data_IF_871635450550
#
_entry.id   IF_871635450550
#
_cell.length_a   1.000
_cell.length_b   1.000
_cell.length_c   1.000
_cell.angle_alpha   90.00
_cell.angle_beta   90.00
_cell.angle_gamma   90.00
#
_symmetry.space_group_name_H-M   'P 1'
#
loop_
_entity.id
_entity.type
_entity.pdbx_description
1 polymer ?
#
# COMPACT_ATOMS: atom_id res chain seq x y z
N UNK A 1 3.70 -38.64 -33.54
CA UNK A 1 4.62 -38.24 -32.26
C UNK A 1 5.23 -38.97 -31.85
N UNK A 2 6.47 -39.26 -31.80
CA UNK A 2 7.39 -40.48 -31.31
C UNK A 2 7.16 -40.88 -29.81
N UNK A 3 6.76 -41.68 -29.57
CA UNK A 3 6.84 -42.59 -27.86
C UNK A 3 7.94 -41.88 -26.91
N UNK A 4 8.94 -41.21 -27.71
CA UNK A 4 9.97 -40.85 -26.46
C UNK A 4 9.28 -39.57 -26.07
N UNK A 5 9.13 -38.62 -26.81
CA UNK A 5 8.41 -37.39 -26.39
C UNK A 5 7.22 -37.34 -25.64
N UNK A 6 6.16 -38.53 -25.34
CA UNK A 6 5.33 -38.89 -24.08
C UNK A 6 6.26 -38.67 -22.97
N UNK A 7 7.23 -39.04 -22.77
CA UNK A 7 8.16 -39.50 -21.58
C UNK A 7 8.87 -38.31 -21.05
N UNK A 8 8.82 -37.24 -21.82
CA UNK A 8 9.55 -35.75 -21.15
C UNK A 8 9.38 -35.52 -19.61
N UNK A 9 10.08 -35.21 -19.05
CA UNK A 9 9.74 -34.83 -17.86
C UNK A 9 10.58 -32.85 -17.51
N UNK A 10 10.62 -32.50 -16.21
CA UNK A 10 11.23 -31.47 -16.35
C UNK A 10 11.05 -31.39 -14.97
N UNK A 11 12.79 -31.15 -14.57
CA UNK A 11 13.81 -31.26 -13.61
C UNK A 11 14.65 -29.81 -13.22
N UNK A 12 15.09 -29.49 -12.36
CA UNK A 12 15.92 -28.20 -12.15
C UNK A 12 17.24 -28.62 -12.76
N UNK A 13 17.65 -27.55 -13.46
CA UNK A 13 19.11 -27.59 -13.83
C UNK A 13 19.86 -27.77 -12.80
N UNK A 14 20.87 -29.06 -12.44
CA UNK A 14 21.58 -28.99 -11.88
C UNK A 14 22.99 -28.08 -12.01
N UNK A 15 24.08 -27.84 -10.65
CA UNK A 15 25.37 -27.46 -11.24
C UNK A 15 26.06 -28.85 -12.66
N UNK A 16 26.18 -29.78 -12.47
CA UNK A 16 26.48 -31.16 -13.02
C UNK A 16 25.85 -30.83 -14.35
N UNK A 17 24.52 -30.28 -14.51
CA UNK A 17 23.96 -30.09 -16.35
C UNK A 17 24.10 -28.75 -16.69
N UNK A 18 25.33 -27.75 -15.74
CA UNK A 18 25.55 -26.39 -16.43
C UNK A 18 26.37 -26.30 -17.75
N UNK A 19 27.37 -27.58 -17.84
CA UNK A 19 27.91 -28.00 -19.13
C UNK A 19 26.62 -28.42 -20.22
N UNK A 20 26.13 -29.49 -20.17
CA UNK A 20 24.94 -29.73 -21.20
C UNK A 20 24.37 -28.14 -21.30
N UNK A 21 24.10 -27.90 -20.66
CA UNK A 21 23.21 -26.51 -20.64
C UNK A 21 24.36 -25.50 -21.72
N UNK A 22 25.25 -25.35 -21.38
CA UNK A 22 26.35 -23.95 -22.27
C UNK A 22 26.36 -24.49 -23.69
N UNK A 23 26.71 -26.33 -24.12
CA UNK A 23 26.83 -26.51 -25.21
C UNK A 23 24.95 -26.43 -26.24
N UNK A 24 23.94 -26.21 -25.43
CA UNK A 24 23.07 -26.14 -26.02
C UNK A 24 22.72 -24.47 -26.02
N UNK A 25 22.73 -23.45 -25.64
CA UNK A 25 23.30 -22.13 -25.50
C UNK A 25 23.90 -21.67 -26.49
N UNK A 26 25.03 -22.16 -26.78
CA UNK A 26 26.03 -22.24 -27.71
C UNK A 26 25.66 -22.64 -29.28
N UNK A 27 24.91 -23.82 -29.12
CA UNK A 27 24.04 -24.45 -30.50
C UNK A 27 22.80 -23.52 -31.21
N UNK A 28 22.43 -23.16 -29.84
CA UNK A 28 21.23 -22.13 -29.85
C UNK A 28 20.94 -20.61 -30.63
N UNK A 29 22.59 -20.11 -29.78
CA UNK A 29 22.79 -18.86 -30.14
C UNK A 29 23.79 -18.26 -31.09
N UNK A 30 24.02 -16.98 -31.84
CA UNK A 30 25.31 -16.78 -32.30
C UNK A 30 25.91 -16.29 -30.93
N UNK A 31 27.44 -16.49 -31.57
CA UNK A 31 28.59 -15.84 -30.25
C UNK A 31 28.54 -14.89 -29.55
N UNK A 32 28.13 -13.88 -30.35
CA UNK A 32 28.14 -12.59 -29.50
C UNK A 32 26.68 -12.46 -28.56
N UNK A 33 25.39 -13.39 -28.98
CA UNK A 33 24.65 -13.01 -28.14
C UNK A 33 24.45 -14.36 -27.12
N UNK A 34 25.26 -15.40 -27.62
CA UNK A 34 25.13 -16.48 -26.28
C UNK A 34 25.63 -16.42 -24.79
N UNK A 35 25.20 -16.80 -23.56
CA UNK A 35 25.54 -16.75 -22.65
C UNK A 35 26.87 -17.36 -22.20
N UNK A 36 27.71 -17.12 -22.19
CA UNK A 36 29.04 -17.30 -21.20
C UNK A 36 28.99 -18.63 -19.94
N UNK A 37 29.74 -19.76 -20.68
CA UNK A 37 29.83 -20.77 -19.41
C UNK A 37 29.77 -20.28 -17.50
N UNK A 38 30.48 -19.19 -17.52
CA UNK A 38 30.47 -18.49 -16.47
C UNK A 38 29.15 -17.99 -15.94
N UNK A 39 28.44 -17.32 -16.82
CA UNK A 39 27.42 -16.76 -16.54
C UNK A 39 26.29 -17.63 -16.25
N UNK A 40 26.25 -18.67 -16.71
CA UNK A 40 25.24 -19.53 -16.57
C UNK A 40 25.75 -20.27 -15.48
N UNK A 41 26.67 -20.66 -15.11
CA UNK A 41 27.13 -21.22 -13.56
C UNK A 41 26.87 -20.16 -12.67
N UNK A 42 27.10 -18.77 -12.87
CA UNK A 42 26.75 -17.74 -11.96
C UNK A 42 25.02 -17.72 -11.32
N UNK A 43 24.46 -17.89 -12.87
CA UNK A 43 22.99 -17.61 -12.14
C UNK A 43 22.19 -19.04 -11.45
N UNK A 44 23.39 -20.16 -11.93
CA UNK A 44 22.51 -21.51 -11.48
C UNK A 44 23.05 -21.37 -9.97
N UNK A 45 23.81 -20.98 -9.54
CA UNK A 45 24.45 -20.57 -8.22
C UNK A 45 23.91 -19.69 -6.88
N UNK A 46 23.16 -18.85 -8.07
CA UNK A 46 22.12 -17.55 -7.61
C UNK A 46 21.46 -17.81 -7.11
N UNK A 47 20.58 -18.51 -8.48
CA UNK A 47 18.76 -18.48 -8.89
C UNK A 47 18.66 -20.04 -9.07
N UNK A 48 19.00 -21.19 -8.40
CA UNK A 48 18.72 -22.30 -8.75
C UNK A 48 17.28 -23.26 -8.57
N UNK A 49 16.53 -22.23 -8.50
CA UNK A 49 15.31 -22.06 -8.21
C UNK A 49 14.64 -21.75 -9.74
N UNK A 50 15.52 -20.92 -9.95
CA UNK A 50 14.80 -20.34 -11.38
C UNK A 50 15.74 -21.07 -12.94
N UNK A 51 16.00 -22.38 -12.42
CA UNK A 51 16.76 -22.86 -13.65
C UNK A 51 16.34 -23.92 -13.66
N UNK A 52 15.63 -24.08 -14.76
CA UNK A 52 14.70 -25.30 -15.43
C UNK A 52 14.76 -26.12 -16.40
N UNK A 53 14.90 -27.35 -16.62
CA UNK A 53 15.91 -28.33 -17.47
C UNK A 53 14.49 -29.01 -18.03
N UNK A 54 14.88 -29.60 -19.27
CA UNK A 54 13.80 -30.27 -20.35
C UNK A 54 14.61 -31.53 -20.73
N UNK A 55 14.15 -32.69 -20.06
CA UNK A 55 14.89 -33.93 -20.40
C UNK A 55 14.02 -34.94 -21.05
N UNK A 56 14.98 -36.21 -21.04
CA UNK A 56 14.49 -37.84 -21.90
C UNK A 56 14.73 -38.15 -20.49
N UNK A 57 14.08 -39.03 -20.45
CA UNK A 57 14.29 -40.44 -19.71
C UNK A 57 15.14 -41.56 -20.86
N UNK A 58 15.95 -42.15 -19.41
CA UNK A 58 16.75 -43.19 -20.28
C UNK A 58 17.38 -42.96 -21.36
N UNK A 59 18.84 -42.94 -21.10
CA UNK A 59 19.33 -42.16 -20.15
C UNK A 59 19.03 -40.56 -19.54
N UNK A 60 19.27 -39.73 -18.67
CA UNK A 60 18.50 -39.00 -18.59
C UNK A 60 19.24 -37.44 -18.80
N UNK A 61 18.79 -36.82 -20.07
CA UNK A 61 19.90 -36.12 -21.08
C UNK A 61 18.81 -34.92 -20.99
N UNK A 62 19.65 -33.64 -20.53
CA UNK A 62 18.91 -32.03 -21.09
C UNK A 62 18.82 -31.82 -22.48
N UNK A 63 17.60 -31.71 -23.19
CA UNK A 63 17.61 -31.51 -24.89
C UNK A 63 16.45 -30.35 -24.40
N UNK A 64 16.53 -29.32 -23.49
CA UNK A 64 16.57 -27.80 -23.52
C UNK A 64 16.21 -26.87 -21.96
N UNK A 65 16.22 -26.27 -21.77
CA UNK A 65 16.67 -25.25 -20.72
C UNK A 65 15.88 -23.92 -20.72
N UNK A 66 15.44 -23.49 -19.32
CA UNK A 66 14.88 -21.70 -19.06
C UNK A 66 16.34 -21.53 -18.10
N UNK A 67 16.69 -20.21 -17.94
CA UNK A 67 17.52 -20.00 -17.48
C UNK A 67 17.12 -18.13 -16.42
N UNK A 68 17.17 -18.03 -15.74
CA UNK A 68 16.53 -16.55 -15.22
C UNK A 68 17.01 -16.04 -13.86
N UNK A 69 16.86 -14.83 -13.61
CA UNK A 69 17.31 -14.26 -12.27
C UNK A 69 16.05 -13.38 -11.72
N UNK A 70 16.17 -12.44 -10.53
CA UNK A 70 14.91 -12.14 -9.64
C UNK A 70 15.75 -11.06 -10.51
N UNK A 71 14.62 -9.62 -10.42
CA UNK A 71 14.72 -8.23 -10.03
C UNK A 71 13.54 -7.64 -9.43
N UNK A 72 13.58 -6.37 -8.73
CA UNK A 72 12.73 -5.50 -8.52
C UNK A 72 12.26 -4.57 -9.46
N UNK A 73 12.99 -4.71 -10.77
CA UNK A 73 12.43 -3.90 -12.05
C UNK A 73 11.04 -4.11 -12.96
N UNK A 74 10.08 -3.07 -13.04
CA UNK A 74 8.87 -3.86 -13.28
C UNK A 74 9.03 -4.09 -14.85
N UNK A 75 10.19 -3.83 -15.77
CA UNK A 75 10.93 -4.05 -17.28
C UNK A 75 12.00 -4.50 -17.40
N UNK A 76 12.28 -4.53 -18.04
CA UNK A 76 13.59 -5.17 -18.41
C UNK A 76 15.31 -4.23 -19.10
N UNK A 77 15.73 -4.37 -18.40
CA UNK A 77 16.95 -3.21 -18.14
C UNK A 77 18.57 -4.08 -18.01
N UNK A 78 19.74 -3.08 -18.85
CA UNK A 78 20.84 -4.17 -18.97
C UNK A 78 21.38 -4.52 -17.46
N UNK A 79 21.32 -4.31 -16.16
CA UNK A 79 21.26 -4.93 -15.16
C UNK A 79 20.58 -6.11 -14.52
N UNK A 80 19.46 -5.45 -15.09
CA UNK A 80 18.29 -6.92 -14.82
C UNK A 80 18.65 -8.43 -15.22
N UNK A 81 19.53 -7.86 -16.48
CA UNK A 81 19.88 -9.03 -17.70
C UNK A 81 21.16 -9.80 -16.82
N UNK A 82 22.21 -9.12 -15.70
CA UNK A 82 23.36 -9.03 -15.90
C UNK A 82 22.79 -10.16 -14.37
N UNK A 83 22.79 -9.12 -13.24
CA UNK A 83 22.69 -8.84 -12.09
C UNK A 83 21.28 -9.58 -11.38
N UNK A 84 21.68 -10.58 -10.23
CA UNK A 84 20.31 -11.41 -9.31
C UNK A 84 20.50 -10.51 -8.10
N UNK A 85 19.01 -9.82 -8.13
CA UNK A 85 18.39 -9.13 -7.03
C UNK A 85 17.38 -9.56 -6.02
N UNK A 86 17.74 -10.28 -5.13
CA UNK A 86 16.57 -10.74 -4.49
C UNK A 86 15.68 -10.01 -3.73
N UNK A 87 16.54 -8.63 -3.32
CA UNK A 87 15.95 -7.94 -2.15
C UNK A 87 15.99 -6.22 -3.32
N UNK A 88 14.65 -5.45 -2.25
CA UNK A 88 14.23 -5.63 -1.09
C UNK A 88 12.68 -6.26 -1.76
N UNK A 89 12.24 -6.67 -2.56
CA UNK A 89 11.55 -7.91 -2.51
C UNK A 89 11.54 -7.77 -3.80
N UNK A 90 11.77 -8.44 -5.06
CA UNK A 90 11.70 -9.20 -6.67
C UNK A 90 10.10 -9.33 -7.25
N UNK A 91 10.12 -8.33 -8.04
CA UNK A 91 8.63 -8.37 -8.40
C UNK A 91 8.52 -9.28 -10.04
N UNK A 92 9.73 -9.26 -10.69
CA UNK A 92 10.01 -9.48 -11.92
C UNK A 92 10.90 -10.92 -11.84
N UNK A 93 10.35 -12.28 -12.31
CA UNK A 93 11.29 -13.17 -12.60
C UNK A 93 12.06 -12.30 -14.37
N UNK A 94 13.42 -12.33 -14.66
CA UNK A 94 14.32 -11.64 -16.06
C UNK A 94 14.48 -12.86 -16.43
N UNK A 95 14.27 -13.67 -17.43
CA UNK A 95 14.88 -14.83 -18.34
C UNK A 95 15.56 -14.57 -19.45
N UNK A 96 16.96 -15.35 -19.61
CA UNK A 96 18.22 -14.93 -19.62
C UNK A 96 17.94 -15.86 -21.26
N UNK A 97 17.77 -16.75 -20.84
CA UNK A 97 17.89 -18.03 -22.35
C UNK A 97 16.85 -18.78 -21.92
N UNK A 98 16.17 -19.43 -23.09
CA UNK A 98 15.44 -20.41 -23.40
C UNK A 98 16.42 -21.12 -24.84
N UNK A 99 16.23 -22.47 -24.29
CA UNK A 99 16.91 -23.19 -25.63
C UNK A 99 16.37 -24.92 -25.73
N UNK A 100 16.55 -25.22 -27.02
CA UNK A 100 15.90 -26.11 -26.89
C UNK A 100 16.87 -27.33 -28.34
N UNK A 101 17.51 -28.28 -28.26
CA UNK A 101 18.59 -28.77 -28.97
C UNK A 101 18.10 -28.87 -30.32
N UNK A 102 18.92 -28.43 -31.49
CA UNK A 102 18.17 -28.66 -32.82
C UNK A 102 17.82 -30.14 -33.41
N UNK A 103 17.77 -30.85 -32.98
CA UNK A 103 17.53 -32.22 -33.23
C UNK A 103 15.95 -32.59 -32.78
N UNK A 104 15.74 -31.93 -31.51
CA UNK A 104 14.56 -31.62 -30.67
C UNK A 104 13.47 -30.77 -31.10
N UNK A 105 14.02 -29.50 -32.07
CA UNK A 105 12.72 -28.42 -32.53
C UNK A 105 11.77 -28.83 -32.90
N UNK A 106 10.61 -27.82 -33.25
CA UNK A 106 9.57 -27.78 -34.21
C UNK A 106 8.52 -28.60 -33.59
N UNK A 107 9.20 -29.51 -32.52
CA UNK A 107 8.35 -30.83 -31.93
C UNK A 107 7.44 -30.39 -30.88
N UNK A 108 7.27 -28.80 -30.32
CA UNK A 108 6.26 -28.52 -29.04
C UNK A 108 7.27 -28.34 -27.84
N UNK A 109 8.59 -29.00 -27.99
CA UNK A 109 9.22 -28.92 -26.63
C UNK A 109 9.66 -27.35 -26.04
N UNK A 110 9.70 -26.48 -26.67
CA UNK A 110 9.73 -25.01 -26.00
C UNK A 110 8.68 -24.86 -25.32
N UNK A 111 7.80 -24.54 -26.03
CA UNK A 111 6.10 -24.49 -25.87
C UNK A 111 5.93 -25.68 -24.38
N UNK A 112 6.48 -26.47 -24.06
CA UNK A 112 5.89 -27.17 -23.27
C UNK A 112 6.63 -26.96 -21.88
N UNK A 113 7.57 -26.73 -22.16
CA UNK A 113 8.95 -26.67 -20.91
C UNK A 113 8.84 -24.84 -20.43
N UNK A 114 7.74 -23.66 -21.17
CA UNK A 114 7.37 -22.17 -20.85
C UNK A 114 6.55 -22.20 -20.13
N UNK A 115 5.48 -23.40 -20.80
CA UNK A 115 3.98 -23.42 -19.85
C UNK A 115 4.51 -24.16 -18.73
N UNK A 116 5.48 -25.41 -18.43
CA UNK A 116 5.86 -25.53 -17.01
C UNK A 116 6.20 -24.69 -16.61
N UNK A 117 7.46 -24.13 -16.79
CA UNK A 117 7.87 -22.94 -15.93
C UNK A 117 6.78 -21.88 -15.58
N UNK A 118 6.14 -21.35 -16.38
CA UNK A 118 5.40 -20.37 -15.58
C UNK A 118 4.03 -20.67 -14.58
N UNK A 119 3.94 -22.30 -14.95
CA UNK A 119 3.35 -22.65 -13.84
C UNK A 119 3.66 -22.41 -12.35
N UNK A 120 5.33 -23.07 -12.39
CA UNK A 120 5.99 -22.99 -11.16
C UNK A 120 6.37 -21.58 -10.72
N UNK A 121 6.55 -20.66 -11.44
CA UNK A 121 6.53 -19.17 -10.90
C UNK A 121 5.19 -19.05 -10.36
N UNK A 122 4.16 -18.93 -11.29
CA UNK A 122 2.80 -18.68 -10.75
C UNK A 122 2.45 -19.09 -9.02
N UNK A 123 3.22 -20.55 -8.85
CA UNK A 123 3.33 -20.98 -7.27
C UNK A 123 4.15 -20.46 -6.35
N UNK A 124 5.01 -19.74 -7.17
CA UNK A 124 6.24 -19.14 -6.59
C UNK A 124 5.79 -17.79 -5.36
N UNK A 125 5.56 -17.54 -4.05
CA UNK A 125 6.07 -16.09 -3.48
C UNK A 125 6.94 -14.65 -3.67
N UNK A 126 6.15 -13.97 -3.79
CA UNK A 126 7.24 -12.88 -4.32
C UNK A 126 6.87 -12.37 -5.99
N UNK A 127 6.87 -13.47 -6.67
CA UNK A 127 6.81 -13.23 -8.04
C UNK A 127 5.41 -12.50 -8.65
N UNK A 128 5.22 -11.63 -9.30
CA UNK A 128 4.40 -10.37 -9.71
C UNK A 128 4.33 -10.74 -11.61
N UNK A 129 5.70 -11.31 -12.08
CA UNK A 129 5.59 -11.45 -13.25
C UNK A 129 7.08 -12.00 -14.15
N UNK A 130 6.60 -12.49 -15.17
CA UNK A 130 7.96 -12.89 -16.01
C UNK A 130 8.30 -12.41 -16.88
N UNK A 131 9.29 -11.78 -17.30
CA UNK A 131 9.64 -10.91 -18.46
C UNK A 131 11.17 -11.54 -19.04
N UNK A 132 10.49 -11.24 -20.59
CA UNK A 132 11.70 -11.97 -21.54
C UNK A 132 11.95 -11.04 -22.74
N UNK A 133 13.00 -11.03 -23.22
CA UNK A 133 13.29 -10.24 -24.78
C UNK A 133 13.13 -11.29 -25.78
N UNK A 134 12.66 -11.24 -27.17
CA UNK A 134 12.74 -12.06 -27.97
C UNK A 134 12.74 -10.98 -29.60
N UNK A 135 13.31 -12.48 -30.41
CA UNK A 135 13.08 -11.29 -32.00
C UNK A 135 12.02 -12.14 -32.67
N UNK A 136 11.16 -10.48 -33.48
CA UNK A 136 10.37 -10.86 -33.96
C UNK A 136 9.69 -11.71 -34.65
N UNK A 137 10.66 -12.71 -34.76
CA UNK A 137 9.70 -14.37 -35.62
C UNK A 137 9.85 -15.11 -34.52
N UNK A 138 9.89 -14.86 -33.15
CA UNK A 138 9.77 -15.66 -31.63
C UNK A 138 8.09 -15.56 -30.94
N UNK A 139 7.82 -14.00 -31.53
CA UNK A 139 6.64 -13.92 -30.44
C UNK A 139 5.33 -14.47 -30.99
N UNK A 140 5.71 -15.63 -31.92
CA UNK A 140 4.15 -16.25 -32.17
C UNK A 140 4.38 -17.59 -30.92
N UNK A 141 5.36 -18.05 -30.16
CA UNK A 141 5.75 -18.85 -29.71
C UNK A 141 5.27 -18.07 -28.08
N UNK A 142 5.90 -17.49 -27.64
CA UNK A 142 5.77 -16.66 -26.03
C UNK A 142 4.32 -16.34 -26.15
N UNK A 143 3.70 -15.54 -27.53
CA UNK A 143 1.82 -15.58 -27.10
C UNK A 143 1.35 -17.00 -26.73
N UNK A 144 1.78 -18.23 -27.43
CA UNK A 144 1.29 -19.31 -26.94
C UNK A 144 1.62 -20.03 -25.97
N UNK A 145 2.39 -19.70 -25.23
CA UNK A 145 2.96 -19.52 -23.56
C UNK A 145 2.44 -18.90 -22.69
N UNK A 146 1.65 -17.68 -23.24
CA UNK A 146 1.05 -17.00 -22.49
C UNK A 146 1.71 -15.67 -22.50
N UNK A 147 3.06 -14.96 -22.57
CA UNK A 147 3.18 -13.62 -22.44
C UNK A 147 2.35 -12.55 -23.72
N UNK A 148 2.64 -11.11 -23.14
CA UNK A 148 1.64 -10.60 -24.07
C UNK A 148 3.18 -9.75 -24.28
N UNK A 149 3.09 -8.86 -25.90
CA UNK A 149 4.19 -8.43 -26.17
C UNK A 149 4.08 -7.13 -25.91
N UNK A 150 4.97 -6.32 -25.13
CA UNK A 150 5.07 -4.84 -24.54
C UNK A 150 5.51 -4.04 -25.78
N UNK A 151 6.50 -4.30 -26.45
CA UNK A 151 7.05 -3.66 -27.50
C UNK A 151 8.59 -3.49 -27.64
N UNK A 152 9.29 -2.85 -28.55
CA UNK A 152 11.11 -2.60 -28.27
C UNK A 152 11.01 -2.67 -27.37
N UNK A 153 12.45 -3.53 -26.91
CA UNK A 153 13.64 -3.43 -25.95
C UNK A 153 14.24 -2.31 -25.93
N UNK A 154 14.60 -1.81 -24.59
CA UNK A 154 15.62 -0.97 -24.37
C UNK A 154 16.70 -1.61 -24.15
N UNK A 155 16.91 -3.13 -23.96
CA UNK A 155 17.89 -4.10 -23.88
C UNK A 155 18.21 -4.55 -25.19
N UNK A 156 19.56 -4.23 -25.60
CA UNK A 156 20.07 -4.87 -27.00
C UNK A 156 21.52 -5.66 -26.73
N UNK A 157 21.41 -6.82 -27.44
CA UNK A 157 21.75 -7.72 -27.53
C UNK A 157 22.37 -7.94 -29.16
N UNK A 158 23.38 -7.71 -29.64
CA UNK A 158 23.59 -7.99 -30.63
C UNK A 158 23.25 -6.84 -31.88
N UNK A 159 22.87 -7.34 -33.13
CA UNK A 159 22.53 -6.12 -34.35
C UNK A 159 21.06 -6.15 -34.81
N UNK A 160 20.25 -7.47 -34.05
CA UNK A 160 19.03 -7.06 -34.84
C UNK A 160 18.09 -6.39 -33.50
N UNK A 161 16.34 -5.35 -33.88
CA UNK A 161 15.79 -5.15 -32.52
C UNK A 161 15.25 -6.30 -32.23
N UNK A 162 15.39 -6.58 -30.63
CA UNK A 162 14.54 -7.24 -29.53
C UNK A 162 13.02 -6.38 -29.23
N UNK A 163 12.21 -7.43 -28.90
CA UNK A 163 11.14 -7.06 -28.23
C UNK A 163 11.02 -7.53 -26.64
N UNK A 164 10.21 -7.19 -26.19
CA UNK A 164 10.08 -7.15 -24.75
C UNK A 164 8.94 -8.29 -24.56
N UNK A 165 8.43 -9.28 -23.62
CA UNK A 165 7.24 -9.83 -23.54
C UNK A 165 7.76 -9.79 -21.91
N UNK A 166 6.01 -9.80 -21.68
CA UNK A 166 5.17 -10.09 -20.82
C UNK A 166 4.75 -11.13 -20.12
N UNK A 167 4.49 -11.63 -19.64
CA UNK A 167 3.44 -12.68 -18.30
C UNK A 167 3.53 -11.79 -16.69
N UNK A 168 2.16 -11.69 -16.72
CA UNK A 168 1.32 -11.15 -15.37
C UNK A 168 0.88 -12.07 -14.61
N UNK A 169 1.25 -12.80 -13.27
CA UNK A 169 0.84 -13.43 -12.56
C UNK A 169 -0.42 -12.51 -11.54
N UNK A 170 -1.62 -13.54 -12.39
CA UNK A 170 -2.68 -12.16 -11.55
C UNK A 170 -3.01 -12.78 -9.57
N UNK A 171 -2.19 -12.41 -9.04
CA UNK A 171 -2.54 -12.39 -7.57
C UNK A 171 -3.72 -11.61 -7.64
N UNK A 172 -5.01 -12.11 -7.56
CA UNK A 172 -6.18 -12.05 -7.39
C UNK A 172 -6.04 -10.30 -6.10
N UNK A 173 -6.35 -8.86 -6.75
CA UNK A 173 -6.94 -8.16 -5.95
C UNK A 173 -7.97 -8.48 -4.85
N UNK A 174 -7.56 -8.26 -3.80
CA UNK A 174 -8.99 -8.77 -2.89
C UNK A 174 -10.25 -8.38 -3.98
N UNK A 175 -11.22 -9.02 -3.24
CA UNK A 175 -12.57 -8.62 -3.69
C UNK A 175 -13.03 -7.11 -3.30
N UNK A 176 -13.88 -7.00 -4.14
CA UNK A 176 -14.47 -5.87 -3.45
C UNK A 176 -15.56 -6.07 -2.12
N UNK A 177 -15.86 -7.39 -2.03
CA UNK A 177 -16.62 -7.87 -0.51
C UNK A 177 -15.56 -7.67 0.65
N UNK A 178 -14.57 -8.20 -0.08
CA UNK A 178 -13.63 -8.03 1.11
C UNK A 178 -12.98 -6.88 1.49
N UNK A 179 -12.99 -6.02 0.93
CA UNK A 179 -12.43 -4.97 0.73
C UNK A 179 -13.37 -3.96 1.54
N UNK A 180 -14.95 -4.17 1.41
CA UNK A 180 -16.35 -3.74 2.02
C UNK A 180 -15.90 -4.05 3.33
N UNK A 181 -15.88 -5.16 3.79
CA UNK A 181 -16.02 -5.72 5.09
C UNK A 181 -14.78 -5.72 6.20
N UNK A 182 -13.87 -5.35 5.13
CA UNK A 182 -12.58 -4.60 6.30
C UNK A 182 -12.85 -2.77 6.47
N UNK A 183 -13.27 -2.43 5.28
CA UNK A 183 -14.09 -0.79 5.82
C UNK A 183 -14.88 -1.26 7.05
N UNK A 184 -16.13 -2.02 6.56
CA UNK A 184 -16.92 -1.98 7.68
C UNK A 184 -16.95 -1.90 9.32
N UNK A 185 -15.56 -3.27 9.19
CA UNK A 185 -15.02 -3.37 10.42
C UNK A 185 -14.42 -2.56 11.10
N UNK A 186 -14.00 -1.44 10.54
CA UNK A 186 -13.36 -0.26 11.46
C UNK A 186 -14.57 0.33 12.05
N UNK A 187 -15.73 0.96 10.95
CA UNK A 187 -16.57 0.93 11.75
C UNK A 187 -17.44 0.67 13.16
N UNK A 188 -17.34 -0.76 13.15
CA UNK A 188 -18.24 -1.12 14.66
C UNK A 188 -17.26 -1.08 15.60
N UNK A 189 -16.23 -0.35 15.97
CA UNK A 189 -15.55 -0.07 17.17
C UNK A 189 -16.51 0.11 18.20
N UNK A 190 -16.31 -0.32 19.35
CA UNK A 190 -17.33 0.07 20.54
C UNK A 190 -16.60 1.91 20.64
N UNK A 191 -16.92 2.76 20.82
CA UNK A 191 -16.28 4.39 21.11
C UNK A 191 -16.23 4.60 22.72
N UNK A 192 -14.92 4.73 22.77
CA UNK A 192 -14.37 5.25 24.29
C UNK A 192 -15.49 5.92 25.14
N UNK A 193 -15.53 5.77 26.43
CA UNK A 193 -16.56 6.56 27.05
C UNK A 193 -16.22 7.86 27.58
N UNK A 194 -17.40 8.57 27.47
CA UNK A 194 -17.04 10.31 27.53
C UNK A 194 -18.19 10.62 28.34
N UNK A 195 -17.54 11.82 29.31
CA UNK A 195 -18.06 12.11 30.59
C UNK A 195 -18.61 13.49 29.90
N UNK A 196 -19.73 13.84 30.63
CA UNK A 196 -20.39 15.37 29.89
C UNK A 196 -19.68 16.10 31.48
N UNK A 197 -19.77 17.45 30.82
CA UNK A 197 -19.66 18.80 32.32
C UNK A 197 -20.01 18.46 33.45
N UNK A 198 -21.13 18.03 33.61
CA UNK A 198 -22.30 18.40 34.93
C UNK A 198 -21.67 17.16 35.74
N UNK A 199 -20.94 15.96 35.10
CA UNK A 199 -20.56 14.74 35.75
C UNK A 199 -19.30 14.95 36.79
N UNK A 200 -19.24 16.49 36.38
CA UNK A 200 -17.62 16.67 37.78
C UNK A 200 -18.07 17.76 38.79
N UNK A 201 -17.77 17.35 39.64
CA UNK A 201 -18.12 18.39 41.10
C UNK A 201 -17.32 19.55 41.21
N UNK A 202 -16.11 19.95 40.49
CA UNK A 202 -15.58 21.01 40.71
C UNK A 202 -14.71 21.27 39.05
N UNK A 203 -15.51 21.72 37.91
CA UNK A 203 -15.23 21.56 36.72
C UNK A 203 -14.19 22.21 36.30
N UNK A 204 -13.68 24.01 36.88
CA UNK A 204 -12.73 24.80 37.15
C UNK A 204 -11.27 23.70 37.30
N UNK A 205 -11.65 22.92 37.85
CA UNK A 205 -10.39 22.30 38.83
C UNK A 205 -9.90 20.68 38.06
N UNK A 206 -11.23 20.50 38.07
CA UNK A 206 -10.95 18.94 37.29
C UNK A 206 -10.47 18.87 36.30
N UNK A 207 -11.30 19.47 35.30
CA UNK A 207 -11.09 19.49 33.41
C UNK A 207 -9.49 19.87 33.20
N UNK A 208 -8.81 20.73 34.54
CA UNK A 208 -7.93 21.11 34.10
C UNK A 208 -6.41 21.05 34.70
N UNK A 209 -5.28 21.03 34.16
CA UNK A 209 -3.80 20.81 34.77
C UNK A 209 -2.92 22.28 34.80
N UNK A 210 -2.38 22.80 35.69
CA UNK A 210 -1.54 23.91 35.39
C UNK A 210 -0.15 23.54 34.95
N UNK A 211 0.54 24.00 34.13
CA UNK A 211 1.64 24.71 33.67
C UNK A 211 2.07 26.22 33.43
N UNK A 212 3.05 25.81 34.16
CA UNK A 212 3.81 28.00 33.95
C UNK A 212 2.59 28.81 33.68
N UNK A 213 2.19 28.41 34.82
CA UNK A 213 0.97 29.29 35.22
C UNK A 213 -0.64 29.28 34.47
N UNK A 214 -0.40 28.34 33.50
CA UNK A 214 -1.63 28.67 32.63
C UNK A 214 -2.07 27.07 32.81
N UNK A 215 -3.30 27.12 32.54
CA UNK A 215 -4.35 25.99 32.94
C UNK A 215 -5.02 25.42 31.74
N UNK A 216 -4.44 24.18 31.52
CA UNK A 216 -4.59 23.58 30.15
C UNK A 216 -5.77 22.49 30.28
N UNK A 217 -6.25 21.92 28.83
CA UNK A 217 -7.17 20.60 29.32
C UNK A 217 -6.68 19.42 29.78
N UNK A 218 -7.58 18.49 30.93
CA UNK A 218 -6.81 17.75 31.21
C UNK A 218 -7.18 16.65 30.48
N UNK A 219 -8.49 16.53 30.09
CA UNK A 219 -9.52 15.19 29.22
C UNK A 219 -8.87 15.53 27.42
N UNK A 220 -9.01 14.80 26.74
CA UNK A 220 -9.56 14.58 25.30
C UNK A 220 -11.15 14.99 25.15
N UNK A 221 -11.13 16.72 24.48
CA UNK A 221 -12.50 17.11 24.07
C UNK A 221 -13.16 16.35 23.35
N UNK A 222 -14.34 15.50 23.45
CA UNK A 222 -14.72 15.23 22.00
C UNK A 222 -16.40 15.53 22.17
N UNK A 223 -16.57 14.95 20.31
CA UNK A 223 -18.36 15.91 20.04
C UNK A 223 -19.07 15.36 21.35
N UNK A 224 -19.93 15.92 22.00
CA UNK A 224 -20.97 15.29 23.42
C UNK A 224 -21.87 14.53 22.82
N UNK A 225 -22.12 14.28 21.62
CA UNK A 225 -23.35 13.45 20.94
C UNK A 225 -22.72 11.57 21.53
N UNK A 226 -23.57 10.82 21.79
CA UNK A 226 -22.95 9.49 22.61
C UNK A 226 -22.81 8.71 20.72
N UNK A 227 -23.85 8.84 20.40
CA UNK A 227 -23.10 7.99 18.79
C UNK A 227 -22.29 8.66 17.84
N UNK A 228 -21.46 9.90 18.57
CA UNK A 228 -20.90 10.67 17.33
C UNK A 228 -19.18 10.31 18.30
N UNK A 229 -18.94 11.38 19.58
CA UNK A 229 -17.69 10.89 19.92
C UNK A 229 -16.10 11.19 19.21
N UNK A 230 -16.63 11.89 18.16
CA UNK A 230 -15.95 12.49 17.44
C UNK A 230 -14.57 13.13 18.28
N UNK A 231 -13.22 13.18 18.12
CA UNK A 231 -11.97 14.26 18.55
C UNK A 231 -12.25 15.24 18.16
N UNK A 232 -12.11 16.49 18.94
CA UNK A 232 -12.40 17.48 18.90
C UNK A 232 -11.22 17.98 18.76
N UNK A 233 -10.62 17.98 20.31
CA UNK A 233 -9.46 18.55 21.11
C UNK A 233 -8.47 17.45 21.84
N UNK A 234 -7.19 17.21 21.38
CA UNK A 234 -6.21 16.39 22.27
C UNK A 234 -6.07 17.40 23.42
N UNK A 235 -5.21 16.65 24.39
CA UNK A 235 -5.44 17.10 25.75
C UNK A 235 -3.74 18.05 25.71
N UNK A 236 -3.99 19.26 26.16
CA UNK A 236 -2.93 19.62 26.47
C UNK A 236 -3.52 20.95 25.87
N UNK A 237 -4.22 21.22 24.77
CA UNK A 237 -3.98 22.08 23.63
C UNK A 237 -5.31 23.43 24.07
N UNK A 238 -6.15 23.21 24.65
CA UNK A 238 -7.25 24.02 25.00
C UNK A 238 -6.64 24.84 26.63
N UNK A 239 -6.09 26.53 26.48
CA UNK A 239 -6.07 27.13 27.56
C UNK A 239 -7.89 27.76 28.55
N UNK A 240 -7.85 27.19 29.78
CA UNK A 240 -9.18 27.62 30.39
C UNK A 240 -9.25 29.25 30.68
N UNK A 241 -10.65 29.28 30.11
CA UNK A 241 -10.87 30.73 30.56
C UNK A 241 -11.87 30.69 31.45
N UNK A 242 -12.04 31.12 32.42
CA UNK A 242 -13.44 31.35 33.42
C UNK A 242 -15.02 31.89 33.25
N UNK A 243 -15.78 31.06 33.90
CA UNK A 243 -17.02 32.12 33.22
C UNK A 243 -17.24 33.49 33.44
N UNK A 244 -16.24 34.05 34.29
CA UNK A 244 -16.76 35.19 35.13
C UNK A 244 -15.64 36.61 34.37
N UNK A 245 -14.62 35.61 33.12
CA UNK A 245 -13.64 36.68 33.11
C UNK A 245 -14.33 37.94 32.19
N UNK A 246 -14.24 39.03 32.99
CA UNK A 246 -15.10 40.22 31.63
C UNK A 246 -14.65 40.79 30.61
N UNK A 247 -13.55 39.88 30.34
CA UNK A 247 -12.70 40.56 29.03
C UNK A 247 -12.90 39.62 28.19
N UNK A 248 -14.26 39.00 27.65
CA UNK A 248 -14.79 37.96 26.73
C UNK A 248 -16.13 38.07 26.83
N UNK A 249 -16.88 39.20 25.25
CA UNK A 249 -18.00 38.75 25.43
C UNK A 249 -18.21 37.84 23.68
N UNK A 250 -18.99 36.77 25.00
CA UNK A 250 -19.55 35.46 23.71
C UNK A 250 -20.69 36.13 23.13
N UNK A 251 -21.36 35.20 22.02
CA UNK A 251 -22.78 35.49 21.74
C UNK A 251 -23.65 34.70 22.29
N UNK A 252 -25.18 35.31 22.53
CA UNK A 252 -26.21 34.83 22.66
C UNK A 252 -26.40 33.70 22.70
N UNK A 253 -26.24 32.81 21.89
CA UNK A 253 -26.40 31.28 21.20
C UNK A 253 -26.08 30.60 22.37
N UNK A 254 -25.11 31.21 22.87
CA UNK A 254 -24.90 30.22 24.17
C UNK A 254 -25.04 30.62 25.86
N UNK A 255 -25.81 31.71 25.94
CA UNK A 255 -26.68 32.50 26.95
C UNK A 255 -28.14 32.30 27.16
N UNK A 256 -28.51 31.92 25.87
CA UNK A 256 -30.07 31.83 26.00
C UNK A 256 -30.73 30.32 26.09
N UNK A 257 -31.90 30.15 26.77
CA UNK A 257 -32.47 29.11 27.38
C UNK A 257 -32.91 28.09 26.18
N UNK A 258 -33.00 29.00 24.82
CA UNK A 258 -33.76 28.50 24.06
C UNK A 258 -33.05 27.84 22.40
N UNK A 259 -31.57 27.78 22.93
CA UNK A 259 -30.87 26.72 22.12
C UNK A 259 -31.09 25.49 21.62
N UNK A 260 -31.49 25.38 20.44
CA UNK A 260 -31.79 23.69 20.23
C UNK A 260 -30.61 22.54 20.19
N UNK A 261 -29.52 22.97 20.75
CA UNK A 261 -28.56 21.98 21.64
C UNK A 261 -29.21 20.64 21.66
N UNK A 262 -29.01 19.64 21.33
CA UNK A 262 -29.50 18.14 21.45
C UNK A 262 -29.03 17.44 22.77
N UNK A 263 -28.43 17.67 23.66
CA UNK A 263 -27.98 18.18 24.83
C UNK A 263 -27.92 18.88 26.05
N UNK A 264 -28.48 18.21 27.20
CA UNK A 264 -28.55 19.02 28.46
C UNK A 264 -27.59 19.57 28.84
N UNK A 265 -27.51 21.17 29.11
CA UNK A 265 -26.34 22.16 29.24
C UNK A 265 -26.80 22.62 30.97
N UNK A 266 -25.70 22.78 31.68
CA UNK A 266 -25.63 22.73 33.01
C UNK A 266 -26.31 24.60 33.25
N UNK A 267 -27.11 24.38 34.82
CA UNK A 267 -27.65 25.83 34.92
C UNK A 267 -27.02 26.87 35.12
N UNK A 268 -26.43 27.79 34.45
CA UNK A 268 -25.80 28.81 34.92
C UNK A 268 -24.32 29.10 33.76
N UNK A 269 -23.85 30.47 34.13
CA UNK A 269 -22.31 30.43 33.40
C UNK A 269 -21.30 29.46 33.01
N UNK A 270 -20.91 28.74 32.05
CA UNK A 270 -19.57 28.06 31.98
C UNK A 270 -18.57 28.30 31.20
N UNK A 271 -17.23 27.80 31.87
CA UNK A 271 -15.68 27.89 31.35
C UNK A 271 -15.95 27.70 29.87
N UNK A 272 -14.88 28.32 29.16
CA UNK A 272 -14.31 28.24 27.82
C UNK A 272 -12.86 27.93 27.37
N UNK A 273 -12.64 27.01 26.74
CA UNK A 273 -11.32 26.46 26.28
C UNK A 273 -11.09 27.62 24.54
N UNK A 274 -10.14 27.98 24.87
CA UNK A 274 -9.72 29.28 24.16
C UNK A 274 -8.57 28.18 23.53
N UNK A 275 -8.41 28.13 22.03
CA UNK A 275 -7.40 27.65 21.56
C UNK A 275 -6.79 28.49 20.54
N UNK A 276 -5.03 28.61 20.38
CA UNK A 276 -4.54 29.29 19.77
C UNK A 276 -3.57 28.50 19.38
N UNK A 277 -2.34 28.82 17.82
CA UNK A 277 -2.84 29.93 17.66
C UNK A 277 -3.60 29.75 16.09
N UNK A 278 -4.27 28.59 15.88
CA UNK A 278 -4.77 28.44 14.49
C UNK A 278 -5.79 27.33 13.91
N UNK A 279 -6.57 27.20 13.69
CA UNK A 279 -7.68 25.79 13.83
C UNK A 279 -6.80 24.55 13.50
N UNK A 280 -5.67 24.46 12.74
CA UNK A 280 -5.00 23.17 12.82
C UNK A 280 -5.12 22.91 13.89
N UNK A 281 -4.99 23.42 15.30
CA UNK A 281 -5.19 22.37 16.56
C UNK A 281 -6.27 21.66 17.24
N UNK A 282 -7.44 21.63 16.20
CA UNK A 282 -8.35 20.71 16.54
C UNK A 282 -8.11 19.42 15.39
N UNK A 283 -8.92 18.50 15.48
CA UNK A 283 -8.58 17.26 15.25
C UNK A 283 -10.13 16.66 13.81
N UNK A 284 -11.52 17.25 14.42
CA UNK A 284 -12.59 16.92 13.69
C UNK A 284 -13.51 18.26 13.98
N UNK A 285 -13.30 19.69 14.06
CA UNK A 285 -13.96 20.81 13.76
C UNK A 285 -14.37 21.38 12.44
N UNK A 286 -15.24 21.54 12.26
CA UNK A 286 -16.50 22.12 11.08
C UNK A 286 -16.84 24.05 11.36
N UNK A 287 -16.66 24.42 10.57
CA UNK A 287 -16.91 26.16 10.51
C UNK A 287 -18.05 26.74 9.90
N UNK A 288 -19.35 27.09 10.42
CA UNK A 288 -20.08 27.53 9.73
C UNK A 288 -19.68 28.99 8.78
N UNK A 289 -20.60 29.19 7.98
CA UNK A 289 -20.88 30.22 7.06
C UNK A 289 -20.57 31.83 7.98
N UNK A 290 -20.18 32.31 8.14
CA UNK A 290 -19.83 33.24 8.60
C UNK A 290 -22.29 34.14 8.86
N UNK A 291 -21.94 34.90 10.12
CA UNK A 291 -23.21 35.26 10.54
C UNK A 291 -22.84 37.07 10.82
N UNK A 292 -23.08 38.06 10.71
CA UNK A 292 -21.91 39.16 10.58
C UNK A 292 -21.09 38.84 10.42
N UNK A 293 -19.69 38.89 11.79
CA UNK A 293 -18.45 38.83 11.71
C UNK A 293 -18.15 37.29 12.30
N UNK A 294 -19.03 36.67 13.07
CA UNK A 294 -18.84 35.29 13.71
C UNK A 294 -19.48 33.85 12.98
N UNK A 295 -18.32 33.10 13.27
CA UNK A 295 -18.20 31.68 12.74
C UNK A 295 -18.65 31.20 13.60
N UNK A 296 -19.57 30.10 13.73
CA UNK A 296 -19.74 28.99 14.58
C UNK A 296 -18.92 27.79 14.22
N UNK A 297 -18.08 27.21 15.17
CA UNK A 297 -17.87 25.77 15.37
C UNK A 297 -19.10 24.63 15.69
N UNK A 298 -18.89 23.54 14.90
CA UNK A 298 -19.58 22.10 14.38
C UNK A 298 -18.08 21.16 14.70
N UNK A 299 -19.22 19.77 15.42
CA UNK A 299 -18.46 18.69 15.19
C UNK A 299 -18.61 18.17 12.99
N UNK A 300 -17.11 18.03 12.87
CA UNK A 300 -17.10 17.78 10.91
C UNK A 300 -17.87 16.90 11.10
N UNK A 301 -17.51 15.68 12.16
CA UNK A 301 -18.36 14.08 11.58
C UNK A 301 -19.78 14.16 11.88
N UNK A 302 -20.56 14.81 12.20
CA UNK A 302 -22.15 14.94 12.41
C UNK A 302 -22.97 16.22 12.67
N UNK A 303 -21.97 17.35 12.14
CA UNK A 303 -22.39 18.39 12.35
C UNK A 303 -22.97 18.95 13.35
N UNK A 304 -22.74 18.47 14.68
CA UNK A 304 -23.16 18.97 15.72
C UNK A 304 -22.70 20.31 16.33
N UNK A 305 -23.56 21.45 16.00
CA UNK A 305 -23.41 22.42 16.64
C UNK A 305 -24.35 23.55 17.43
N UNK A 306 -23.96 25.37 17.74
CA UNK A 306 -22.54 24.99 17.83
C UNK A 306 -21.90 24.85 19.14
N UNK A 307 -20.54 24.42 18.75
CA UNK A 307 -20.03 24.37 19.94
C UNK A 307 -19.28 25.05 20.81
N UNK A 308 -18.67 25.82 19.68
CA UNK A 308 -17.86 27.35 19.60
C UNK A 308 -17.98 28.32 18.72
N UNK A 309 -17.40 29.30 19.14
CA UNK A 309 -17.23 30.42 17.96
C UNK A 309 -15.83 31.09 17.82
N UNK A 310 -15.73 31.48 16.57
CA UNK A 310 -14.29 32.47 16.47
C UNK A 310 -14.62 33.71 15.21
N UNK A 311 -14.47 34.99 15.86
CA UNK A 311 -13.63 35.69 14.61
C UNK A 311 -13.58 35.87 13.10
N UNK A 312 -14.27 35.57 11.45
CA UNK A 312 -14.29 35.57 10.77
C UNK A 312 -12.36 36.03 10.17
N UNK A 313 -12.23 37.36 10.66
CA UNK A 313 -11.02 38.26 10.31
C UNK A 313 -10.67 39.00 12.02
N UNK A 314 -10.69 38.20 12.79
CA UNK A 314 -10.32 38.46 14.04
C UNK A 314 -9.00 37.84 14.49
N UNK A 315 -8.45 38.07 15.73
CA UNK A 315 -7.45 37.52 16.35
C UNK A 315 -7.71 35.97 15.89
N UNK A 316 -6.42 34.91 15.98
CA UNK A 316 -6.46 33.59 15.70
C UNK A 316 -6.80 32.84 17.11
N UNK A 317 -7.92 33.28 17.28
CA UNK A 317 -8.61 32.56 18.79
C UNK A 317 -10.04 31.73 18.32
N UNK A 318 -9.99 30.94 19.11
CA UNK A 318 -11.06 29.76 18.82
C UNK A 318 -11.77 29.94 20.13
N UNK A 319 -12.74 30.05 20.44
CA UNK A 319 -13.94 29.65 21.20
C UNK A 319 -14.03 28.39 21.97
N UNK A 320 -13.80 27.29 22.30
CA UNK A 320 -14.93 26.32 22.76
C UNK A 320 -15.86 26.26 24.03
N UNK A 321 -17.19 26.21 24.06
CA UNK A 321 -17.42 26.18 25.53
C UNK A 321 -17.55 24.81 26.21
N UNK A 322 -16.90 24.94 27.20
CA UNK A 322 -16.66 23.78 28.03
C UNK A 322 -17.93 22.65 28.37
N UNK A 323 -19.24 23.26 28.43
CA UNK A 323 -20.32 22.37 28.39
C UNK A 323 -20.99 21.77 27.07
N UNK A 324 -20.37 22.61 25.76
CA UNK A 324 -20.42 21.86 24.52
C UNK A 324 -19.93 20.73 24.06
N UNK A 325 -18.83 19.74 24.71
CA UNK A 325 -18.43 19.01 24.41
C UNK A 325 -18.24 17.73 25.68
N UNK A 326 -18.05 16.51 25.28
CA UNK A 326 -17.44 15.50 26.33
C UNK A 326 -15.84 15.53 26.57
N UNK A 327 -15.98 14.42 27.84
CA UNK A 327 -14.83 14.57 28.05
C UNK A 327 -14.30 13.07 28.33
N UNK A 328 -13.25 12.51 27.79
CA UNK A 328 -12.42 11.26 27.52
C UNK A 328 -11.97 10.82 28.24
N UNK A 329 -12.19 9.81 29.77
CA UNK A 329 -11.42 9.13 30.28
C UNK A 329 -11.02 8.20 29.79
N UNK A 330 -9.63 8.49 29.26
CA UNK A 330 -8.20 7.31 28.98
C UNK A 330 -8.86 7.00 27.39
#
# INVERSE_FOLDING_TARGET
>A
MSQLYNELFFDRVTPADVGDAHELEKAGYPADEAASLDALRYRQSVAPDLFLGAYLPNPRALIGFIVATLSPSPTLTHHSMETHEPEPKPSSVCIHSVCVGSAHQRRGIALKLLQEYLKRLEQMPGVARALLICKAHLKPLYTRAGFTEVGPSAVVHGQDPWFEMRKDFNRQQPSQATVLAALQAQSTRPKPAQQAYTSFDHPSTDLTFEDQSVRYNTFKLTCPRPQCGSLILSRGVGTWVPPDDATTTHPEIFTSPQSNFPIALPDGPTGWWLVKPSPMQFENIGFSRAVGEIKYLSCAECDLGPLGWCVERGPTEFWVNAARVGYRTT
#
